data_IF_545159217875
#
_entry.id   IF_545159217875
#
_cell.length_a   1.000
_cell.length_b   1.000
_cell.length_c   1.000
_cell.angle_alpha   90.00
_cell.angle_beta   90.00
_cell.angle_gamma   90.00
#
_symmetry.space_group_name_H-M   'P 1'
#
loop_
_entity.id
_entity.type
_entity.pdbx_description
1 polymer ?
#
# COMPACT_ATOMS: atom_id res chain seq x y z
N UNK A 1 6.31 16.37 5.00
CA UNK A 1 6.45 15.20 4.07
C UNK A 1 5.26 14.79 4.86
N UNK A 2 4.37 14.33 4.15
CA UNK A 2 2.82 13.60 4.18
C UNK A 2 2.78 12.10 3.80
N UNK A 3 1.89 11.41 4.64
CA UNK A 3 2.04 9.54 4.65
C UNK A 3 0.50 9.78 3.81
N UNK A 4 0.36 8.74 3.28
CA UNK A 4 -0.96 8.95 2.43
C UNK A 4 -1.09 7.08 2.50
N UNK A 5 -2.00 6.62 3.49
CA UNK A 5 -2.23 4.99 3.76
C UNK A 5 -3.34 4.79 2.88
N UNK A 6 -3.24 3.76 2.23
CA UNK A 6 -4.37 3.29 1.31
C UNK A 6 -5.16 2.35 1.87
N UNK A 7 -6.41 1.98 1.86
CA UNK A 7 -7.23 1.47 2.87
C UNK A 7 -8.56 1.51 2.28
N UNK A 8 -8.15 0.67 1.19
CA UNK A 8 -9.38 0.80 -0.13
C UNK A 8 -9.87 -0.91 -0.29
N UNK A 9 -9.40 -1.87 -0.13
CA UNK A 9 -9.62 -3.19 0.10
C UNK A 9 -11.38 -3.93 0.30
N UNK A 10 -11.43 -4.73 -0.19
CA UNK A 10 -12.74 -5.20 -0.42
C UNK A 10 -13.04 -6.61 0.65
N UNK A 11 -12.03 -6.67 1.37
CA UNK A 11 -11.97 -7.81 2.30
C UNK A 11 -12.68 -9.04 2.43
N UNK A 12 -13.00 -9.09 0.90
CA UNK A 12 -13.53 -10.87 0.29
C UNK A 12 -12.57 -12.17 0.54
N UNK A 13 -11.24 -11.62 0.48
CA UNK A 13 -10.00 -12.88 0.71
C UNK A 13 -10.27 -13.77 1.90
N UNK A 14 -10.29 -13.32 3.04
CA UNK A 14 -10.16 -13.81 4.49
C UNK A 14 -12.11 -14.02 4.98
N UNK A 15 -13.05 -14.14 3.86
CA UNK A 15 -13.83 -14.74 4.41
C UNK A 15 -13.99 -16.05 5.04
N UNK A 16 -14.90 -16.17 6.30
CA UNK A 16 -15.78 -15.02 7.10
C UNK A 16 -15.32 -14.51 8.18
N UNK A 17 -13.96 -14.12 8.38
CA UNK A 17 -13.46 -13.49 9.10
C UNK A 17 -13.59 -11.87 8.46
N UNK A 18 -13.42 -11.67 7.06
CA UNK A 18 -13.54 -10.27 6.79
C UNK A 18 -14.67 -10.18 5.84
N UNK A 19 -15.31 -9.29 5.59
CA UNK A 19 -16.32 -8.55 4.70
C UNK A 19 -16.49 -7.01 4.70
N UNK A 20 -17.39 -6.20 3.59
CA UNK A 20 -17.04 -5.06 3.29
C UNK A 20 -16.60 -3.80 4.14
N UNK A 21 -17.22 -4.01 5.13
CA UNK A 21 -16.84 -3.04 6.31
C UNK A 21 -15.82 -3.41 7.37
N UNK A 22 -15.86 -4.91 7.48
CA UNK A 22 -14.79 -5.46 8.10
C UNK A 22 -13.37 -5.88 7.28
N UNK A 23 -13.08 -5.40 6.39
CA UNK A 23 -11.57 -5.39 6.01
C UNK A 23 -11.20 -6.24 6.67
N UNK A 24 -9.66 -7.31 5.97
CA UNK A 24 -8.81 -7.75 6.51
C UNK A 24 -7.69 -6.93 7.83
N UNK A 25 -7.43 -5.74 6.93
CA UNK A 25 -6.52 -4.81 7.36
C UNK A 25 -7.10 -4.10 9.15
N UNK A 26 -8.61 -4.33 9.16
CA UNK A 26 -9.03 -4.21 10.63
C UNK A 26 -9.26 -5.59 11.83
N UNK A 27 -8.95 -6.18 11.28
CA UNK A 27 -8.93 -7.48 11.68
C UNK A 27 -8.22 -7.36 13.07
N UNK A 28 -8.25 -7.64 13.99
CA UNK A 28 -7.52 -7.42 15.55
C UNK A 28 -6.64 -8.99 15.73
N UNK A 29 -5.99 -9.46 14.77
CA UNK A 29 -4.81 -10.83 14.99
C UNK A 29 -4.12 -11.08 14.87
N UNK A 30 -2.73 -9.22 15.25
CA UNK A 30 -1.71 -9.35 15.64
C UNK A 30 -1.21 -9.40 16.79
N UNK A 31 0.14 -9.56 17.62
CA UNK A 31 0.20 -8.94 18.69
C UNK A 31 1.52 -8.28 18.71
N UNK A 32 1.06 -6.61 19.36
CA UNK A 32 1.94 -5.59 19.86
C UNK A 32 2.60 -6.32 20.64
N UNK A 33 3.74 -5.26 20.75
CA UNK A 33 4.52 -5.67 21.84
C UNK A 33 4.41 -5.78 23.08
N UNK A 34 3.36 -5.22 23.51
CA UNK A 34 2.68 -5.39 24.95
C UNK A 34 2.01 -6.13 25.42
N UNK A 35 2.11 -7.35 24.14
CA UNK A 35 0.93 -8.42 24.30
C UNK A 35 -0.90 -8.44 23.93
N UNK A 36 -1.15 -6.98 23.47
CA UNK A 36 -2.20 -6.83 23.25
C UNK A 36 -2.82 -7.17 21.65
N UNK A 37 -3.78 -7.17 21.34
CA UNK A 37 -4.53 -7.40 19.89
C UNK A 37 -4.66 -6.12 19.17
N UNK A 38 -3.48 -6.09 18.40
CA UNK A 38 -4.08 -5.04 17.02
C UNK A 38 -4.20 -5.54 15.54
N UNK A 39 -4.70 -4.56 15.07
CA UNK A 39 -5.08 -4.82 13.44
C UNK A 39 -3.95 -4.45 12.68
N UNK A 40 -3.64 -4.76 11.25
CA UNK A 40 -2.60 -4.09 10.41
C UNK A 40 -2.71 -2.44 10.23
N UNK A 41 -3.88 -2.41 10.37
CA UNK A 41 -3.84 -0.29 10.34
C UNK A 41 -2.79 -0.23 11.46
N UNK A 42 -3.98 -0.46 12.63
CA UNK A 42 -3.19 -0.20 14.09
C UNK A 42 -1.99 -0.09 14.11
N UNK A 43 -1.35 -1.38 13.38
CA UNK A 43 0.14 -1.68 13.36
C UNK A 43 1.36 -0.71 12.74
N UNK A 44 0.53 -0.61 11.36
CA UNK A 44 1.69 0.50 10.63
C UNK A 44 1.65 1.92 11.46
N UNK A 45 0.92 1.89 11.90
CA UNK A 45 0.61 3.72 12.83
C UNK A 45 1.61 3.60 13.90
N UNK A 46 1.63 2.42 14.59
CA UNK A 46 2.58 2.45 15.77
C UNK A 46 3.87 2.12 14.96
N UNK A 47 4.16 1.22 14.01
CA UNK A 47 5.44 1.24 13.64
C UNK A 47 5.86 2.56 12.66
N UNK A 48 5.25 3.28 12.45
CA UNK A 48 5.05 4.77 11.82
C UNK A 48 5.95 5.98 13.03
N UNK A 49 4.77 5.82 14.17
CA UNK A 49 5.38 6.11 15.14
C UNK A 49 6.69 6.04 16.10
N UNK A 50 7.36 4.55 15.54
CA UNK A 50 8.11 4.17 16.19
C UNK A 50 9.28 4.63 15.44
N UNK A 51 9.22 4.97 14.01
CA UNK A 51 10.36 5.36 13.03
C UNK A 51 10.83 6.63 13.29
N UNK A 52 11.66 6.73 12.18
CA UNK A 52 12.31 8.46 12.37
C UNK A 52 11.25 8.87 11.43
N UNK A 53 10.35 8.71 10.69
CA UNK A 53 9.69 9.52 9.88
C UNK A 53 8.55 9.98 10.55
N UNK A 54 9.33 11.67 10.36
CA UNK A 54 8.12 12.69 10.65
C UNK A 54 7.39 12.99 9.97
N UNK A 55 6.31 12.36 9.66
CA UNK A 55 5.42 12.95 8.48
C UNK A 55 3.78 12.64 9.14
N UNK A 56 2.99 13.53 8.75
CA UNK A 56 1.64 13.72 8.79
C UNK A 56 0.88 12.46 7.82
N UNK A 57 0.17 11.83 8.72
CA UNK A 57 -0.74 10.52 7.76
C UNK A 57 -2.27 10.80 7.82
N UNK A 58 -2.36 10.66 6.63
CA UNK A 58 -4.15 10.96 6.09
C UNK A 58 -4.13 9.54 5.33
N UNK A 59 -5.74 8.72 5.78
CA UNK A 59 -5.90 7.74 5.07
C UNK A 59 -6.68 7.91 4.61
N UNK A 60 -6.86 7.18 3.23
CA UNK A 60 -8.00 7.61 1.93
C UNK A 60 -8.31 5.99 1.85
N UNK A 61 -9.55 5.86 2.11
CA UNK A 61 -10.65 4.76 2.40
C UNK A 61 -12.22 4.95 1.75
N UNK A 62 -12.71 3.97 1.63
CA UNK A 62 -14.19 3.89 1.41
C UNK A 62 -15.05 4.28 2.65
N UNK A 63 -16.38 5.18 2.04
CA UNK A 63 -16.90 5.36 3.42
C UNK A 63 -17.63 4.23 4.42
N UNK A 64 -17.68 3.00 3.43
CA UNK A 64 -18.14 1.81 4.22
C UNK A 64 -17.37 0.99 5.39
N UNK A 65 -15.69 1.98 5.54
CA UNK A 65 -14.37 1.44 6.65
C UNK A 65 -14.59 3.04 7.11
N UNK A 66 -14.81 4.27 6.94
CA UNK A 66 -14.54 5.22 7.86
C UNK A 66 -14.66 5.50 9.35
N UNK A 67 -15.99 4.77 9.69
CA UNK A 67 -16.21 4.46 11.10
C UNK A 67 -15.21 3.74 11.75
N UNK A 68 -15.18 2.56 11.41
CA UNK A 68 -13.77 1.72 12.16
C UNK A 68 -12.56 2.36 12.09
N UNK A 69 -11.71 2.76 11.08
CA UNK A 69 -10.68 3.29 10.50
C UNK A 69 -10.50 4.62 12.42
N UNK A 70 -11.43 5.61 12.21
CA UNK A 70 -11.85 6.45 13.29
C UNK A 70 -12.02 6.18 14.71
N UNK A 71 -12.58 4.64 14.74
CA UNK A 71 -12.84 4.09 16.04
C UNK A 71 -10.90 3.05 16.40
N UNK A 72 -10.68 2.70 15.46
CA UNK A 72 -9.30 2.26 15.69
C UNK A 72 -8.04 3.00 15.99
N UNK A 73 -7.95 4.18 14.97
CA UNK A 73 -6.73 4.93 15.13
C UNK A 73 -7.32 6.40 15.95
N UNK A 74 -8.49 6.88 16.20
CA UNK A 74 -9.02 7.82 17.02
C UNK A 74 -9.52 9.17 15.85
N UNK A 75 -10.43 10.24 16.61
CA UNK A 75 -10.68 10.95 15.26
C UNK A 75 -9.72 12.48 15.10
N UNK A 76 -8.44 11.89 15.65
CA UNK A 76 -7.39 12.87 15.26
C UNK A 76 -6.47 12.53 13.93
N UNK A 77 -7.01 11.15 12.96
CA UNK A 77 -5.93 11.13 11.89
C UNK A 77 -7.17 11.98 10.82
N UNK A 78 -6.35 12.13 10.03
CA UNK A 78 -7.34 13.02 8.53
C UNK A 78 -7.43 11.48 8.16
N UNK A 79 -8.50 11.71 7.22
CA UNK A 79 -9.78 10.61 6.58
C UNK A 79 -9.99 11.37 5.59
N UNK A 80 -9.80 10.97 3.96
CA UNK A 80 -10.09 10.92 2.80
C UNK A 80 -10.97 10.23 2.43
N UNK A 81 -12.31 10.31 2.35
CA UNK A 81 -13.58 8.92 1.92
C UNK A 81 -13.87 9.08 0.14
N UNK A 82 -13.10 8.25 -0.48
CA UNK A 82 -13.84 8.38 -2.28
C UNK A 82 -15.26 7.83 -1.96
N UNK A 83 -16.09 8.86 -2.96
CA UNK A 83 -17.36 8.64 -2.97
C UNK A 83 -17.60 7.03 -3.98
N UNK A 84 -17.00 7.09 -4.37
CA UNK A 84 -16.67 5.54 -5.05
C UNK A 84 -15.74 4.56 -5.61
N UNK A 85 -15.54 3.25 -5.43
CA UNK A 85 -14.21 2.70 -5.75
C UNK A 85 -14.02 2.68 -7.15
N UNK A 86 -12.93 3.04 -7.32
CA UNK A 86 -12.32 3.60 -8.62
C UNK A 86 -11.10 2.73 -8.71
N UNK A 87 -10.69 1.81 -7.83
CA UNK A 87 -8.59 1.53 -7.58
C UNK A 87 -7.85 2.49 -7.21
N UNK A 88 -6.78 2.48 -7.34
CA UNK A 88 -5.27 3.11 -6.50
C UNK A 88 -5.48 4.33 -6.81
N UNK A 89 -5.17 4.47 -8.46
CA UNK A 89 -5.04 6.04 -8.99
C UNK A 89 -5.86 6.76 -8.79
N UNK A 90 -7.20 6.34 -8.67
CA UNK A 90 -7.90 7.82 -8.38
C UNK A 90 -8.10 8.30 -6.83
N UNK A 91 -7.81 7.18 -6.00
CA UNK A 91 -7.72 7.27 -4.69
C UNK A 91 -6.32 8.23 -4.26
N UNK A 92 -5.94 7.82 -4.79
CA UNK A 92 -4.31 8.97 -4.88
C UNK A 92 -4.55 10.32 -5.10
N UNK A 93 -5.07 10.36 -5.98
CA UNK A 93 -6.09 11.74 -6.60
C UNK A 93 -6.52 12.97 -5.95
N UNK A 94 -7.77 11.93 -5.28
CA UNK A 94 -8.34 12.80 -4.92
C UNK A 94 -7.33 12.96 -3.39
N UNK A 95 -6.48 11.71 -2.63
CA UNK A 95 -5.93 12.38 -1.44
C UNK A 95 -4.76 13.27 -1.55
N UNK A 96 -4.16 13.36 -2.63
CA UNK A 96 -3.04 14.62 -3.00
C UNK A 96 -3.93 16.12 -3.03
N UNK A 97 -4.97 15.90 -3.74
CA UNK A 97 -5.84 17.05 -4.25
C UNK A 97 -6.25 17.78 -2.14
N UNK A 98 -6.80 16.74 -1.44
CA UNK A 98 -7.04 17.12 -0.01
C UNK A 98 -5.88 17.50 0.27
N UNK A 99 -4.98 17.06 0.40
CA UNK A 99 -3.30 17.39 0.75
C UNK A 99 -3.37 19.04 0.35
N UNK A 100 -3.25 19.34 -0.87
CA UNK A 100 -3.38 20.80 -1.51
C UNK A 100 -3.99 21.64 -1.51
N UNK A 101 -5.20 21.09 -0.85
CA UNK A 101 -6.37 22.29 -1.36
C UNK A 101 -6.69 22.32 0.29
N UNK A 102 -7.04 21.33 0.92
CA UNK A 102 -7.63 21.84 2.73
C UNK A 102 -6.48 21.80 3.31
N UNK A 103 -5.13 20.88 3.18
CA UNK A 103 -4.29 21.53 4.05
C UNK A 103 -3.26 22.35 3.86
N UNK A 104 -3.80 22.92 2.54
CA UNK A 104 -2.42 24.15 1.89
C UNK A 104 -1.13 23.52 1.88
N UNK A 105 -0.54 21.89 1.81
CA UNK A 105 0.68 21.49 1.28
C UNK A 105 1.18 21.59 0.33
N UNK A 106 2.28 22.52 -0.03
CA UNK A 106 3.18 22.63 -0.71
C UNK A 106 3.58 22.25 -2.05
N UNK A 107 3.75 22.67 -3.28
CA UNK A 107 3.63 21.39 -4.26
C UNK A 107 5.22 20.44 -4.36
N UNK A 108 6.22 21.28 -3.18
CA UNK A 108 7.75 20.48 -3.20
C UNK A 108 7.28 19.65 -2.26
N UNK A 109 6.65 19.38 -1.20
CA UNK A 109 5.82 18.53 -0.31
C UNK A 109 6.06 16.93 -0.26
N UNK A 110 7.07 16.14 -0.25
CA UNK A 110 7.23 14.74 -0.25
C UNK A 110 5.78 14.00 -0.27
N UNK A 111 5.43 13.13 -0.84
CA UNK A 111 4.12 12.37 -0.69
C UNK A 111 4.37 11.05 -0.72
N UNK A 112 4.47 10.38 0.51
CA UNK A 112 4.64 8.90 0.52
C UNK A 112 3.33 8.01 0.31
N UNK A 113 3.10 7.42 -0.33
CA UNK A 113 1.53 6.80 -0.70
C UNK A 113 2.25 5.55 -0.42
N UNK A 114 1.75 4.47 0.51
CA UNK A 114 1.59 2.81 0.81
C UNK A 114 0.38 2.39 1.67
N UNK A 115 0.36 1.00 1.16
CA UNK A 115 -0.97 0.19 1.58
C UNK A 115 -0.58 0.52 3.41
N UNK A 116 -2.25 -0.16 3.88
CA UNK A 116 -1.89 0.20 6.06
C UNK A 116 -1.84 -1.67 5.73
N UNK A 117 -1.33 -2.30 4.90
CA UNK A 117 -1.75 -3.78 5.78
C UNK A 117 -0.50 -4.81 5.11
N UNK A 118 0.62 -3.97 5.39
CA UNK A 118 1.47 -4.81 4.97
C UNK A 118 2.19 -5.06 6.21
N UNK A 119 2.71 -6.98 6.15
CA UNK A 119 3.41 -7.35 7.51
C UNK A 119 5.00 -7.26 7.05
N UNK A 120 5.45 -6.58 8.11
CA UNK A 120 6.98 -6.06 7.56
C UNK A 120 7.34 -5.82 9.22
N UNK A 121 9.15 -5.59 8.59
CA UNK A 121 9.67 -5.16 10.01
C UNK A 121 10.67 -3.84 9.75
N UNK A 122 11.43 -3.20 11.11
CA UNK A 122 11.42 -1.93 11.13
C UNK A 122 12.25 -1.75 9.95
N UNK A 123 12.98 -1.95 8.88
CA UNK A 123 14.04 -2.41 8.23
C UNK A 123 12.92 -1.41 6.81
N UNK A 124 11.58 -1.58 7.20
CA UNK A 124 10.95 -1.08 5.65
C UNK A 124 10.65 0.35 5.89
N UNK A 125 10.64 0.91 7.26
CA UNK A 125 10.50 2.20 7.13
C UNK A 125 11.57 3.21 6.83
N UNK A 126 12.86 2.35 7.45
CA UNK A 126 14.37 3.13 6.61
C UNK A 126 14.51 3.34 5.34
N UNK A 127 13.76 2.15 4.78
CA UNK A 127 14.01 2.19 3.22
C UNK A 127 12.27 3.45 2.81
N UNK A 128 11.75 3.77 3.38
CA UNK A 128 10.79 4.95 3.13
C UNK A 128 11.75 6.22 3.48
N UNK A 129 12.38 6.39 4.54
CA UNK A 129 13.16 7.58 4.41
C UNK A 129 14.37 7.82 3.45
N UNK A 130 15.04 6.62 3.22
CA UNK A 130 15.38 6.75 1.80
C UNK A 130 14.87 7.55 0.44
N UNK A 131 13.54 6.48 0.63
CA UNK A 131 12.88 7.02 -1.01
C UNK A 131 12.50 8.58 -0.85
N UNK A 132 11.51 9.09 0.55
CA UNK A 132 11.87 10.60 0.93
C UNK A 132 12.83 11.43 0.43
N UNK A 133 14.72 10.90 1.11
CA UNK A 133 15.42 11.75 0.46
C UNK A 133 15.73 11.48 -1.19
N UNK A 134 15.97 10.44 -1.50
CA UNK A 134 15.46 10.22 -3.01
C UNK A 134 14.63 11.46 -4.20
N UNK A 135 13.38 11.74 -3.26
CA UNK A 135 12.86 12.35 -3.81
C UNK A 135 13.10 13.93 -3.45
N UNK A 136 13.53 14.67 -2.19
CA UNK A 136 14.02 15.51 -1.97
C UNK A 136 15.48 15.96 -2.52
N UNK A 137 16.41 14.93 -2.96
CA UNK A 137 17.30 15.29 -3.53
C UNK A 137 16.94 15.34 -5.22
N UNK A 138 15.70 15.20 -5.54
CA UNK A 138 15.46 15.28 -6.89
C UNK A 138 15.81 14.14 -7.65
N UNK A 139 16.43 12.76 -7.42
CA UNK A 139 16.99 11.68 -8.26
C UNK A 139 16.16 10.99 -8.87
N UNK A 140 14.83 11.32 -8.78
CA UNK A 140 13.88 10.76 -9.87
C UNK A 140 12.57 11.55 -9.16
N UNK A 141 11.40 11.67 -9.98
CA UNK A 141 9.98 12.62 -10.07
C UNK A 141 8.83 11.41 -9.18
N UNK A 142 9.38 9.89 -9.65
CA UNK A 142 8.54 8.68 -9.25
C UNK A 142 9.48 7.88 -8.06
N UNK A 143 9.69 7.39 -7.20
CA UNK A 143 10.46 6.38 -6.09
C UNK A 143 9.65 5.59 -5.93
N UNK A 144 10.32 4.33 -6.16
CA UNK A 144 9.42 2.82 -5.85
C UNK A 144 10.37 2.10 -4.41
N UNK A 145 9.33 1.44 -3.76
CA UNK A 145 10.17 -0.05 -3.16
C UNK A 145 10.25 -0.57 -3.73
N UNK A 146 11.29 -1.33 -3.92
CA UNK A 146 11.64 -2.72 -4.60
C UNK A 146 11.80 -3.21 -3.75
N UNK A 147 10.82 -5.05 -3.48
CA UNK A 147 10.99 -5.88 -2.43
C UNK A 147 11.50 -6.99 -3.34
N UNK A 148 12.43 -7.61 -2.68
CA UNK A 148 13.30 -8.61 -3.05
C UNK A 148 12.31 -9.99 -3.03
N UNK A 149 12.45 -10.33 -4.71
CA UNK A 149 11.34 -11.85 -4.83
C UNK A 149 11.96 -12.99 -4.20
N UNK A 150 11.00 -13.82 -3.48
CA UNK A 150 11.52 -14.92 -2.87
C UNK A 150 10.82 -16.03 -4.06
N UNK A 151 9.95 -16.02 -4.69
CA UNK A 151 9.14 -16.78 -5.63
C UNK A 151 9.07 -16.49 -6.90
N UNK A 152 8.50 -16.62 -8.33
CA UNK A 152 7.74 -16.09 -8.97
C UNK A 152 6.63 -15.67 -9.07
N UNK A 153 5.91 -14.78 -8.91
CA UNK A 153 4.33 -14.48 -8.64
C UNK A 153 3.77 -13.71 -9.57
N UNK A 154 2.89 -14.50 -10.54
CA UNK A 154 1.59 -13.96 -11.09
C UNK A 154 0.91 -12.65 -10.09
N UNK A 155 1.10 -12.34 -8.93
CA UNK A 155 -0.38 -11.21 -8.19
C UNK A 155 1.06 -9.95 -7.84
N UNK A 156 2.34 -10.20 -7.90
CA UNK A 156 2.87 -8.44 -7.59
C UNK A 156 3.19 -7.95 -9.60
N UNK A 157 3.27 -6.58 -9.49
CA UNK A 157 4.30 -5.90 -10.62
C UNK A 157 6.25 -6.04 -9.73
N UNK A 158 6.28 -5.88 -11.26
CA UNK A 158 8.20 -6.26 -11.26
C UNK A 158 8.64 -5.05 -12.18
N UNK A 159 9.61 -4.60 -11.18
CA UNK A 159 10.76 -3.36 -11.32
C UNK A 159 12.06 -3.67 -11.84
N UNK A 160 12.41 -4.00 -13.30
CA UNK A 160 13.70 -4.09 -13.20
C UNK A 160 14.44 -2.76 -13.39
N UNK A 161 15.54 -2.99 -12.36
CA UNK A 161 16.55 -1.77 -12.43
C UNK A 161 17.40 -1.84 -13.08
N UNK A 162 18.39 -0.44 -13.88
CA UNK A 162 19.51 -0.27 -14.76
C UNK A 162 20.78 -0.33 -13.06
N UNK A 163 21.07 -1.04 -13.53
CA UNK A 163 22.24 -1.12 -12.16
C UNK A 163 23.48 -0.40 -12.82
N UNK A 164 23.57 -0.09 -14.01
CA UNK A 164 24.50 0.87 -14.55
C UNK A 164 24.54 2.54 -13.99
N UNK A 165 23.14 2.86 -13.46
CA UNK A 165 23.09 3.59 -12.95
C UNK A 165 22.33 3.87 -11.46
N UNK A 166 23.09 3.27 -10.55
CA UNK A 166 23.65 3.22 -9.08
C UNK A 166 23.89 4.47 -8.34
N UNK A 167 23.27 5.15 -7.56
CA UNK A 167 23.64 5.91 -6.85
C UNK A 167 23.26 5.79 -5.58
N UNK A 168 24.08 5.28 -4.43
CA UNK A 168 23.80 5.41 -2.71
C UNK A 168 22.71 4.07 -2.23
N UNK A 169 22.51 2.74 -3.70
CA UNK A 169 21.83 2.03 -3.45
C UNK A 169 20.58 1.98 -3.94
N UNK A 170 20.27 3.31 -4.61
CA UNK A 170 19.16 3.59 -5.70
C UNK A 170 19.61 3.21 -7.02
N UNK A 171 18.32 2.40 -7.50
CA UNK A 171 18.81 2.13 -9.02
C UNK A 171 17.74 3.10 -9.50
N UNK A 172 18.24 3.35 -11.19
CA UNK A 172 17.38 3.71 -11.89
C UNK A 172 16.06 2.84 -12.75
N UNK A 173 15.45 2.83 -12.42
CA UNK A 173 14.43 1.91 -13.54
C UNK A 173 14.50 1.65 -15.01
N UNK A 174 14.37 0.62 -15.80
CA UNK A 174 14.45 0.36 -16.99
C UNK A 174 13.42 -0.43 -17.71
N UNK A 175 12.52 -0.95 -16.63
CA UNK A 175 11.36 -1.44 -17.09
C UNK A 175 10.55 -1.76 -15.87
N UNK A 176 8.80 -1.46 -16.05
CA UNK A 176 7.93 -1.87 -15.19
C UNK A 176 7.13 -3.37 -15.96
N UNK A 177 6.60 -3.78 -15.35
CA UNK A 177 5.87 -4.60 -15.77
C UNK A 177 4.70 -5.13 -14.50
N UNK A 178 3.46 -4.76 -14.96
CA UNK A 178 2.03 -5.28 -14.08
C UNK A 178 1.80 -6.51 -13.85
N UNK A 179 1.79 -7.58 -13.13
CA UNK A 179 1.37 -8.81 -12.95
C UNK A 179 1.73 -10.09 -13.80
N UNK A 180 2.85 -10.11 -14.76
CA UNK A 180 3.48 -11.13 -15.82
C UNK A 180 2.65 -12.13 -15.27
N UNK A 181 2.63 -13.13 -16.36
CA UNK A 181 2.37 -14.40 -15.80
C UNK A 181 3.67 -15.19 -15.33
N UNK A 182 3.35 -16.67 -14.42
CA UNK A 182 4.86 -17.40 -14.00
C UNK A 182 6.15 -17.10 -14.87
N UNK A 183 6.24 -17.47 -16.05
CA UNK A 183 7.25 -17.83 -16.99
C UNK A 183 7.75 -16.88 -17.26
N UNK A 184 7.16 -15.56 -17.30
CA UNK A 184 7.82 -14.16 -17.61
C UNK A 184 8.66 -13.43 -16.21
N UNK A 185 7.56 -13.76 -14.62
CA UNK A 185 8.10 -13.77 -13.61
C UNK A 185 9.25 -13.90 -13.22
N UNK A 186 9.59 -15.79 -13.65
CA UNK A 186 10.68 -16.04 -13.38
C UNK A 186 11.46 -15.51 -14.41
N UNK A 187 11.47 -14.90 -15.64
CA UNK A 187 12.61 -14.42 -16.35
C UNK A 187 13.01 -13.23 -15.78
N UNK A 188 12.38 -12.34 -15.37
CA UNK A 188 12.30 -11.22 -14.72
C UNK A 188 13.22 -11.32 -13.18
N UNK A 189 12.96 -12.29 -12.96
CA UNK A 189 13.84 -12.58 -11.49
C UNK A 189 15.20 -12.94 -11.49
N UNK A 190 15.46 -13.37 -13.20
CA UNK A 190 16.60 -13.64 -13.70
C UNK A 190 17.46 -12.31 -14.00
N UNK A 191 16.56 -11.52 -14.27
CA UNK A 191 16.94 -9.84 -14.17
C UNK A 191 17.75 -9.33 -12.99
N UNK A 192 17.47 -9.52 -12.17
CA UNK A 192 17.39 -8.97 -10.99
C UNK A 192 15.91 -8.25 -10.16
N UNK A 193 14.99 -8.37 -11.13
CA UNK A 193 13.73 -7.11 -10.93
C UNK A 193 13.22 -7.59 -9.65
N UNK A 194 12.69 -6.35 -8.93
CA UNK A 194 12.23 -6.58 -7.60
C UNK A 194 10.67 -6.44 -7.80
N UNK A 195 10.34 -6.95 -6.78
CA UNK A 195 8.44 -6.83 -6.75
C UNK A 195 8.38 -5.41 -6.32
N UNK A 196 7.46 -4.61 -7.02
CA UNK A 196 7.01 -3.80 -6.75
C UNK A 196 5.99 -3.47 -5.23
N UNK A 197 6.43 -3.25 -4.41
CA UNK A 197 6.01 -3.16 -2.85
C UNK A 197 4.66 -2.30 -2.37
N UNK A 198 3.85 -1.41 -3.40
CA UNK A 198 2.68 -0.79 -3.62
C UNK A 198 3.16 0.60 -2.87
N UNK A 199 4.56 0.86 -2.83
CA UNK A 199 4.84 2.10 -2.14
C UNK A 199 5.42 3.29 -3.11
N UNK A 200 4.89 4.30 -2.74
CA UNK A 200 5.51 5.07 -3.99
C UNK A 200 6.18 6.60 -3.23
N UNK A 201 7.29 7.16 -3.65
CA UNK A 201 7.48 8.53 -3.19
C UNK A 201 7.62 9.65 -4.02
N UNK A 202 6.64 10.66 -4.21
CA UNK A 202 7.00 11.72 -5.13
C UNK A 202 6.75 13.08 -4.61
N UNK A 203 6.93 14.47 -5.18
CA UNK A 203 6.57 15.77 -4.65
C UNK A 203 5.05 15.87 -5.20
N UNK A 204 4.58 16.25 -4.11
CA UNK A 204 2.24 16.79 -4.30
C UNK A 204 2.23 17.06 -5.36
N UNK A 205 3.13 18.44 -6.27
CA UNK A 205 2.86 19.30 -7.92
C UNK A 205 3.73 17.59 -8.78
N UNK A 206 4.10 16.83 -8.62
CA UNK A 206 3.99 15.75 -9.48
C UNK A 206 2.87 15.31 -9.78
N UNK A 207 2.02 14.93 -8.84
CA UNK A 207 0.49 14.27 -8.79
C UNK A 207 -0.35 14.92 -8.92
N UNK A 208 -0.14 16.29 -8.67
CA UNK A 208 -1.27 17.68 -9.02
C UNK A 208 -1.21 18.43 -10.80
N UNK A 209 -0.38 17.72 -10.78
CA UNK A 209 0.14 17.71 -12.67
C UNK A 209 -0.67 16.83 -12.97
N UNK A 210 -0.51 15.51 -12.75
CA UNK A 210 -1.19 14.55 -13.59
C UNK A 210 -2.97 14.84 -12.87
N UNK A 211 -3.26 14.96 -11.80
CA UNK A 211 -4.68 15.66 -11.27
C UNK A 211 -5.57 16.40 -12.47
N UNK A 212 -4.84 17.77 -13.00
CA UNK A 212 -5.08 18.45 -13.85
C UNK A 212 -5.52 17.95 -15.34
N UNK A 213 -4.62 17.28 -15.45
CA UNK A 213 -4.63 16.50 -16.94
C UNK A 213 -6.66 15.68 -17.45
N UNK A 214 -7.17 15.31 -15.83
CA UNK A 214 -8.45 15.05 -15.75
C UNK A 214 -9.20 15.94 -15.44
N UNK A 215 -9.15 16.62 -13.91
CA UNK A 215 -10.16 17.77 -13.56
C UNK A 215 -9.16 18.88 -13.45
N UNK A 216 -9.52 20.30 -14.43
CA UNK A 216 -8.66 21.32 -13.93
C UNK A 216 -9.76 22.13 -13.17
N UNK A 217 -9.47 22.15 -11.85
CA UNK A 217 -10.13 23.22 -10.48
C UNK A 217 -9.01 23.40 -9.77
N UNK A 218 -9.24 24.57 -8.81
CA UNK A 218 -8.51 24.76 -7.58
C UNK A 218 -9.39 24.27 -6.00
N UNK A 219 -10.17 23.73 -6.09
CA UNK A 219 -11.27 23.08 -5.23
C UNK A 219 -11.14 21.24 -4.99
N UNK A 220 -10.77 21.15 -3.85
CA UNK A 220 -11.21 19.66 -3.41
C UNK A 220 -12.51 19.44 -3.64
N UNK A 221 -13.38 20.27 -2.69
CA UNK A 221 -15.04 19.30 -3.57
C UNK A 221 -15.60 18.96 -4.88
N UNK A 222 -14.93 20.17 -5.73
CA UNK A 222 -15.15 20.24 -7.43
C UNK A 222 -14.67 18.72 -7.66
N UNK A 223 -13.00 18.63 -7.20
CA UNK A 223 -12.43 17.40 -7.72
C UNK A 223 -13.41 15.83 -6.91
N UNK A 224 -14.02 15.78 -5.51
CA UNK A 224 -14.55 15.10 -5.02
C UNK A 224 -15.60 14.36 -5.94
N UNK A 225 -16.74 16.00 -6.54
CA UNK A 225 -17.91 15.48 -7.09
C UNK A 225 -17.77 15.66 -8.33
N UNK A 226 -16.88 15.63 -9.02
CA UNK A 226 -16.57 14.99 -10.24
C UNK A 226 -15.44 13.86 -10.67
N UNK A 227 -15.04 13.08 -9.46
CA UNK A 227 -14.47 11.78 -9.02
C UNK A 227 -14.32 10.69 -9.99
N UNK A 228 -15.69 10.48 -10.58
CA UNK A 228 -16.31 9.59 -11.59
C UNK A 228 -15.24 9.67 -12.94
N UNK A 229 -15.01 10.92 -13.19
CA UNK A 229 -14.03 11.54 -14.31
C UNK A 229 -12.71 10.77 -14.46
N UNK A 230 -12.23 10.27 -13.22
CA UNK A 230 -10.96 9.83 -12.95
C UNK A 230 -11.56 8.10 -13.81
N UNK A 231 -9.99 8.06 -14.85
CA UNK A 231 -10.30 6.60 -14.78
C UNK A 231 -10.12 5.07 -13.86
N UNK A 232 -10.95 4.22 -14.09
CA UNK A 232 -11.29 3.14 -12.74
C UNK A 232 -9.71 2.39 -13.24
N UNK A 233 -8.62 2.46 -12.74
CA UNK A 233 -7.32 2.30 -13.13
C UNK A 233 -6.50 2.20 -11.78
N UNK A 234 -5.30 1.20 -11.71
CA UNK A 234 -4.27 1.78 -10.66
C UNK A 234 -3.31 2.68 -11.23
N UNK A 235 -2.48 2.89 -9.99
CA UNK A 235 -1.64 3.77 -9.60
C UNK A 235 -0.27 3.32 -10.49
N UNK A 236 -0.52 2.26 -10.38
CA UNK A 236 0.75 1.34 -11.24
C UNK A 236 0.25 1.61 -12.89
N UNK A 237 -0.64 1.28 -13.53
CA UNK A 237 -0.87 1.14 -14.67
C UNK A 237 -0.74 2.84 -15.40
N UNK A 238 -1.17 3.82 -14.50
CA UNK A 238 -2.00 5.21 -14.88
C UNK A 238 -0.85 6.01 -14.33
N UNK A 239 0.33 5.47 -14.08
CA UNK A 239 1.34 7.19 -13.26
C UNK A 239 3.04 6.12 -13.08
N UNK A 240 2.90 4.47 -12.80
CA UNK A 240 4.26 3.84 -12.58
C UNK A 240 4.74 3.72 -13.84
N UNK A 241 3.85 3.03 -14.85
CA UNK A 241 4.39 2.67 -16.13
C UNK A 241 4.32 3.64 -16.80
N UNK A 242 3.79 4.86 -17.15
CA UNK A 242 4.30 6.17 -17.71
C UNK A 242 5.23 6.67 -17.16
N UNK A 243 5.45 6.86 -16.10
CA UNK A 243 6.55 7.83 -15.58
C UNK A 243 7.83 7.82 -16.01
N UNK A 244 8.43 8.60 -16.46
CA UNK A 244 10.23 8.72 -17.77
C UNK A 244 11.21 9.03 -16.36
N UNK A 245 10.97 9.38 -15.45
CA UNK A 245 12.18 9.49 -14.35
C UNK A 245 11.89 8.87 -13.34
N UNK A 246 12.04 7.89 -13.15
CA UNK A 246 11.86 6.54 -11.81
C UNK A 246 12.92 5.76 -11.42
N UNK A 247 13.02 5.76 -9.81
CA UNK A 247 14.24 5.66 -9.33
C UNK A 247 13.11 3.69 -8.28
N UNK A 248 13.68 2.74 -8.25
CA UNK A 248 13.44 1.84 -7.02
C UNK A 248 14.56 1.27 -6.10
N UNK A 249 14.16 2.34 -4.83
CA UNK A 249 14.75 1.16 -3.83
C UNK A 249 14.57 0.54 -2.90
N UNK A 250 15.50 -0.56 -3.16
CA UNK A 250 15.60 -1.80 -2.59
C UNK A 250 15.26 -2.19 -1.19
N UNK A 251 14.52 -3.35 -0.72
CA UNK A 251 13.95 -3.44 0.62
C UNK A 251 14.38 -5.21 0.79
N UNK A 252 14.99 -5.83 1.32
CA UNK A 252 15.76 -7.45 1.14
C UNK A 252 14.65 -7.66 2.35
N UNK A 253 14.08 -7.15 3.59
CA UNK A 253 13.60 -7.53 4.90
C UNK A 253 12.80 -8.27 4.73
N UNK A 254 11.97 -8.95 5.65
CA UNK A 254 10.89 -9.50 6.01
C UNK A 254 9.45 -8.53 5.23
N UNK A 255 8.65 -9.29 4.41
CA UNK A 255 7.72 -8.08 3.75
C UNK A 255 6.61 -9.87 3.41
N UNK A 256 5.48 -9.36 3.92
CA UNK A 256 3.90 -10.46 3.45
C UNK A 256 2.75 -8.95 3.27
N UNK A 257 2.70 -9.82 2.19
CA UNK A 257 0.86 -9.67 1.80
C UNK A 257 0.37 -10.60 2.89
N UNK A 258 -0.39 -10.41 4.06
CA UNK A 258 -1.49 -11.14 4.69
C UNK A 258 -2.99 -11.17 3.69
N UNK A 259 -2.68 -11.58 2.45
CA UNK A 259 -4.08 -11.37 1.82
C UNK A 259 -4.60 -12.71 1.26
N UNK A 260 -4.22 -13.78 2.25
CA UNK A 260 -4.79 -15.37 2.13
C UNK A 260 -4.58 -15.94 3.36
N UNK A 261 -5.33 -17.15 3.22
CA UNK A 261 -5.05 -17.70 4.34
C UNK A 261 -3.75 -18.54 5.02
N UNK A 262 -3.50 -18.68 3.95
CA UNK A 262 -2.26 -19.43 4.08
C UNK A 262 -0.91 -18.27 4.60
N UNK A 263 -1.09 -17.44 3.73
CA UNK A 263 -0.25 -16.22 4.06
C UNK A 263 -0.12 -15.52 5.93
N UNK A 264 -1.66 -15.72 5.99
CA UNK A 264 -2.04 -15.39 7.36
C UNK A 264 -1.68 -16.34 8.37
N UNK A 265 -2.18 -17.51 7.97
CA UNK A 265 -1.54 -18.88 9.42
C UNK A 265 -0.53 -18.94 9.41
N UNK A 266 0.60 -18.80 8.48
CA UNK A 266 1.98 -19.21 8.61
C UNK A 266 2.58 -17.86 9.53
N UNK A 267 1.89 -16.63 9.77
CA UNK A 267 2.29 -15.71 10.99
C UNK A 267 1.15 -15.62 12.25
N UNK A 268 0.77 -16.08 12.17
CA UNK A 268 -0.63 -16.40 13.51
C UNK A 268 -0.45 -17.76 14.08
N UNK A 269 0.86 -18.60 14.22
CA UNK A 269 1.59 -19.77 14.57
C UNK A 269 0.86 -20.09 15.77
N UNK A 270 1.29 -19.48 16.78
CA UNK A 270 0.48 -18.73 18.57
C UNK A 270 -1.41 -19.11 18.52
N UNK A 271 -2.00 -18.81 17.27
CA UNK A 271 -3.17 -18.38 17.02
C UNK A 271 -3.92 -19.67 16.35
N UNK A 272 -3.40 -20.77 15.79
CA UNK A 272 -3.37 -21.86 15.15
C UNK A 272 -3.73 -22.92 15.84
N UNK A 273 -4.73 -23.44 16.71
CA UNK A 273 -4.40 -24.70 17.30
C UNK A 273 -4.86 -25.52 16.59
N UNK A 274 -3.90 -26.58 15.93
CA UNK A 274 -4.87 -27.77 14.89
C UNK A 274 -5.32 -26.68 13.94
N UNK A 275 -6.45 -27.46 13.52
CA UNK A 275 -7.06 -26.64 12.31
C UNK A 275 -8.23 -25.34 12.92
N UNK A 276 -7.68 -24.54 14.10
CA UNK A 276 -8.45 -23.68 14.54
C UNK A 276 -7.82 -22.16 14.46
N UNK A 277 -8.65 -21.68 13.75
CA UNK A 277 -7.79 -20.41 14.35
C UNK A 277 -8.39 -19.30 15.28
N UNK A 278 -7.76 -18.66 16.37
CA UNK A 278 -8.93 -17.76 17.17
C UNK A 278 -8.44 -16.49 17.16
N UNK A 279 -9.26 -15.26 17.30
CA UNK A 279 -9.22 -13.95 17.43
C UNK A 279 -9.60 -13.34 19.31
N UNK A 280 -10.05 -14.78 20.12
CA UNK A 280 -10.02 -14.40 21.81
C UNK A 280 -12.03 -14.32 21.54
N UNK A 281 -12.44 -13.83 20.58
CA UNK A 281 -13.90 -14.22 20.84
C UNK A 281 -14.77 -15.27 19.66
N UNK A 282 -13.76 -15.39 18.03
CA UNK A 282 -14.58 -16.10 17.60
C UNK A 282 -13.42 -17.32 17.20
N UNK A 283 -13.96 -18.59 17.15
CA UNK A 283 -13.24 -19.87 16.31
C UNK A 283 -13.47 -19.91 15.07
N UNK A 284 -12.77 -20.59 14.20
CA UNK A 284 -12.88 -20.54 12.58
C UNK A 284 -12.00 -22.09 12.57
N UNK A 285 -12.90 -22.53 12.39
CA UNK A 285 -11.90 -24.19 11.68
C UNK A 285 -11.47 -24.16 10.41
N UNK A 286 -10.51 -23.87 10.27
CA UNK A 286 -9.29 -24.56 9.06
C UNK A 286 -9.93 -25.52 8.43
N UNK A 287 -10.46 -26.62 8.80
CA UNK A 287 -10.90 -27.75 7.74
C UNK A 287 -12.03 -27.50 6.89
N UNK A 288 -12.77 -26.99 7.25
CA UNK A 288 -14.25 -26.24 6.87
C UNK A 288 -13.70 -25.66 5.32
N UNK A 289 -12.64 -24.84 5.55
CA UNK A 289 -11.70 -24.39 4.46
C UNK A 289 -11.10 -24.58 3.61
N UNK A 290 -10.60 -25.64 3.70
CA UNK A 290 -9.49 -26.26 2.44
C UNK A 290 -10.46 -26.87 1.88
N UNK A 291 -12.05 -27.38 2.31
CA UNK A 291 -13.05 -27.78 1.48
C UNK A 291 -13.91 -26.79 0.45
N UNK A 292 -13.81 -25.97 0.60
CA UNK A 292 -14.62 -24.61 0.18
C UNK A 292 -13.55 -24.25 -0.61
N UNK A 293 -12.36 -24.03 -0.68
CA UNK A 293 -11.44 -23.56 -1.82
C UNK A 293 -11.20 -24.67 -3.32
N UNK A 294 -11.67 -26.15 -2.11
CA UNK A 294 -11.54 -27.02 -3.55
C UNK A 294 -12.79 -27.10 -4.50
N UNK A 295 -14.05 -26.22 -4.04
CA UNK A 295 -15.11 -25.85 -4.56
C UNK A 295 -15.20 -24.49 -5.77
N UNK A 296 -14.23 -23.81 -5.30
CA UNK A 296 -13.83 -22.53 -6.09
C UNK A 296 -12.60 -22.37 -6.90
N UNK A 297 -12.30 -23.25 -7.42
CA UNK A 297 -11.10 -23.30 -7.92
C UNK A 297 -11.63 -23.90 -9.66
#
# INVERSE_FOLDING_TARGET
MQILLLSGGSGKRLWPLSNNSRSKQFIKLLNSPDGQKESMVQRVIRQLGESDLKGHVTVATSLSQADVIYNQLGEYIDVVVEPERRDTFPAIALAASYLKYEKSCADEEVVVVMPCDPFTEAGYFKVIEQMVHAVDDNVAELVLMGITPTYPSAKYGYVVPDESKLKGGIFSVKRFTEKPNVATAEYLIKENAFWNGGVFAFKLGYMMNIVEQYIRTVSFSEIRNRYSEFPKISFDYEVAEKAKLVAVVPFSGKWKDLGTWNTLTDELEDHVIGNVITDGEAKIHISLMNWIFRLCV
#
